data_IF_683525753140
#
_entry.id   IF_683525753140
#
_cell.length_a   1.000
_cell.length_b   1.000
_cell.length_c   1.000
_cell.angle_alpha   90.00
_cell.angle_beta   90.00
_cell.angle_gamma   90.00
#
_symmetry.space_group_name_H-M   'P 1'
#
loop_
_entity.id
_entity.type
_entity.pdbx_description
1 polymer ?
#
# COMPACT_ATOMS: atom_id res chain seq x y z
N UNK A 1 9.60 11.21 22.84
CA UNK A 1 10.07 9.75 22.48
C UNK A 1 8.90 9.30 21.41
N UNK A 2 9.96 8.55 20.66
CA UNK A 2 8.30 7.74 19.41
C UNK A 2 7.67 6.60 20.13
N UNK A 3 6.32 6.81 19.45
CA UNK A 3 5.39 6.15 19.71
C UNK A 3 4.35 5.78 19.10
N UNK A 4 5.26 6.15 17.52
CA UNK A 4 4.02 5.30 16.04
C UNK A 4 5.56 4.99 15.39
N UNK A 5 5.47 4.07 14.40
CA UNK A 5 6.17 3.46 13.83
C UNK A 5 5.73 3.11 12.79
N UNK A 6 5.68 3.92 11.18
CA UNK A 6 4.58 3.11 10.33
C UNK A 6 6.01 2.98 9.04
N UNK A 7 6.46 1.88 8.70
CA UNK A 7 6.99 1.25 7.48
C UNK A 7 6.17 1.12 6.27
N UNK A 8 6.13 1.24 4.85
CA UNK A 8 5.96 0.85 3.72
C UNK A 8 6.54 -0.61 4.00
N UNK A 9 6.63 -1.34 2.49
CA UNK A 9 6.83 -2.59 2.52
C UNK A 9 7.68 -3.01 1.30
N UNK A 10 7.46 -3.16 0.34
CA UNK A 10 8.00 -3.53 -0.76
C UNK A 10 8.80 -2.23 -1.02
N UNK A 11 10.30 -2.37 -1.63
CA UNK A 11 11.34 -1.62 -1.63
C UNK A 11 11.98 -1.00 -0.42
N UNK A 12 11.20 -0.97 0.90
CA UNK A 12 11.52 -0.80 2.00
C UNK A 12 12.07 -1.67 3.46
N UNK A 13 11.34 -2.65 3.36
CA UNK A 13 11.65 -3.88 4.59
C UNK A 13 12.08 -5.27 3.55
N UNK A 14 11.56 -5.51 2.15
CA UNK A 14 11.83 -6.28 1.35
C UNK A 14 11.61 -6.18 -0.52
N UNK A 15 12.42 -7.00 -0.82
CA UNK A 15 12.05 -6.65 -2.37
C UNK A 15 10.80 -6.84 -2.63
N UNK A 16 10.32 -6.26 -3.91
CA UNK A 16 9.13 -5.83 -4.69
C UNK A 16 8.71 -7.48 -4.80
N UNK A 17 7.45 -7.87 -4.54
CA UNK A 17 6.58 -8.90 -4.31
C UNK A 17 6.92 -10.26 -4.07
N UNK A 18 7.83 -10.11 -3.01
CA UNK A 18 8.17 -11.54 -2.16
C UNK A 18 7.05 -11.36 -0.59
N UNK A 19 6.84 -12.50 -0.37
CA UNK A 19 6.66 -13.25 0.90
C UNK A 19 7.67 -13.13 2.33
N UNK A 20 8.51 -12.80 1.77
CA UNK A 20 10.47 -13.44 2.51
C UNK A 20 10.53 -12.04 2.78
N UNK A 21 10.31 -12.20 4.46
CA UNK A 21 11.37 -10.95 5.69
C UNK A 21 12.14 -11.96 6.20
N UNK A 22 13.00 -10.86 6.70
CA UNK A 22 13.94 -11.31 7.90
C UNK A 22 13.47 -11.80 9.21
N UNK A 23 13.68 -12.89 10.02
CA UNK A 23 12.69 -12.93 10.90
C UNK A 23 13.07 -12.06 12.17
N UNK A 24 14.52 -11.46 11.63
CA UNK A 24 14.77 -10.91 13.00
C UNK A 24 13.96 -9.14 13.18
N UNK A 25 13.16 -8.89 11.81
CA UNK A 25 12.28 -7.59 12.08
C UNK A 25 11.19 -8.08 12.72
N UNK A 26 10.73 -9.68 13.09
CA UNK A 26 9.47 -9.73 13.61
C UNK A 26 9.74 -9.63 15.37
N UNK A 27 10.81 -10.00 15.60
CA UNK A 27 11.61 -10.24 16.98
C UNK A 27 11.57 -9.01 17.30
N UNK A 28 12.52 -7.85 16.31
CA UNK A 28 12.82 -6.13 16.72
C UNK A 28 11.56 -5.96 17.31
N UNK A 29 10.53 -6.23 15.89
CA UNK A 29 9.09 -5.34 16.31
C UNK A 29 8.07 -5.74 17.45
N UNK A 30 8.10 -7.20 17.76
CA UNK A 30 7.58 -7.88 19.03
C UNK A 30 8.15 -7.18 19.93
N UNK A 31 9.34 -6.36 20.31
CA UNK A 31 9.70 -6.05 21.64
C UNK A 31 9.69 -4.23 21.23
N UNK A 32 9.52 -3.92 20.24
CA UNK A 32 8.67 -2.44 19.99
C UNK A 32 7.67 -2.17 20.40
N UNK A 33 6.92 -2.83 20.68
CA UNK A 33 5.65 -3.33 20.95
C UNK A 33 5.57 -3.51 21.96
N UNK A 34 6.16 -3.78 22.87
CA UNK A 34 6.24 -4.62 24.27
C UNK A 34 6.42 -3.10 25.05
N UNK A 35 7.22 -2.28 24.22
CA UNK A 35 7.48 -1.41 24.81
C UNK A 35 6.31 -0.03 24.73
N UNK A 36 5.43 -0.41 24.34
CA UNK A 36 4.12 0.58 24.22
C UNK A 36 4.51 1.03 22.70
N UNK A 37 5.17 1.00 21.75
CA UNK A 37 5.02 1.53 20.59
C UNK A 37 4.08 0.98 19.85
N UNK A 38 3.56 1.68 19.23
CA UNK A 38 2.52 0.84 17.99
C UNK A 38 3.00 1.28 16.86
N UNK A 39 3.16 -0.78 16.07
CA UNK A 39 3.83 -0.54 14.22
C UNK A 39 2.32 -0.78 13.55
N UNK A 40 2.86 -0.31 12.46
CA UNK A 40 1.94 -0.08 11.55
C UNK A 40 2.29 -0.11 10.43
N UNK A 41 1.85 -1.86 9.61
CA UNK A 41 2.72 -1.78 8.06
C UNK A 41 1.45 -0.75 6.94
N UNK A 42 2.38 -0.64 6.29
CA UNK A 42 1.64 0.65 5.54
C UNK A 42 2.21 0.42 3.64
N UNK A 43 1.67 -0.04 3.17
CA UNK A 43 1.76 -0.77 1.96
C UNK A 43 0.39 -0.65 0.45
N UNK A 44 0.73 -0.81 -0.05
CA UNK A 44 -0.01 -0.68 -1.65
C UNK A 44 -0.64 -2.36 -1.57
N UNK A 45 -0.33 -3.51 -0.67
CA UNK A 45 -0.78 -4.65 -0.84
C UNK A 45 -1.76 -4.65 -0.11
N UNK A 46 -2.77 -5.67 -0.67
CA UNK A 46 -3.88 -5.87 -0.09
C UNK A 46 -3.49 -6.47 2.07
N UNK A 47 -4.91 -6.30 2.64
CA UNK A 47 -4.31 -6.18 3.94
C UNK A 47 -3.88 -7.95 4.27
N UNK A 48 -4.78 -9.12 3.66
CA UNK A 48 -4.16 -10.32 3.63
C UNK A 48 -2.69 -10.70 3.07
N UNK A 49 -2.06 -10.21 2.07
CA UNK A 49 -0.75 -9.85 1.71
C UNK A 49 -0.01 -9.78 3.19
N UNK A 50 -0.08 -8.55 3.52
CA UNK A 50 0.51 -7.72 4.67
C UNK A 50 0.34 -8.37 6.04
N UNK A 51 -0.59 -8.90 6.04
CA UNK A 51 -0.96 -10.45 7.77
C UNK A 51 0.37 -11.55 7.16
N UNK A 52 0.50 -11.72 6.02
CA UNK A 52 1.32 -13.16 5.85
C UNK A 52 2.59 -12.84 5.93
N UNK A 53 2.97 -11.50 5.79
CA UNK A 53 4.43 -11.17 5.53
C UNK A 53 5.09 -11.21 7.04
N UNK A 54 3.77 -10.40 7.77
CA UNK A 54 4.38 -10.01 9.52
C UNK A 54 3.88 -11.69 10.12
N UNK A 55 3.53 -12.64 9.74
CA UNK A 55 2.58 -13.63 10.17
C UNK A 55 2.83 -13.83 12.27
N UNK A 56 4.45 -13.78 12.56
CA UNK A 56 4.91 -13.98 13.91
C UNK A 56 3.76 -12.96 15.05
N UNK A 57 3.76 -12.02 14.35
CA UNK A 57 3.89 -10.33 15.04
C UNK A 57 1.81 -9.64 13.94
N UNK A 58 1.39 -10.43 13.50
CA UNK A 58 0.42 -10.09 12.82
C UNK A 58 -0.86 -9.69 13.66
N UNK A 59 -1.20 -10.06 14.96
CA UNK A 59 -2.28 -9.74 15.52
C UNK A 59 -1.86 -8.40 16.42
N UNK A 60 -0.95 -7.72 16.54
CA UNK A 60 -0.14 -6.79 17.54
C UNK A 60 -0.21 -5.72 16.55
N UNK A 61 -0.23 -5.63 15.17
CA UNK A 61 -0.12 -4.44 14.16
C UNK A 61 -1.47 -3.54 14.04
N UNK A 62 -0.92 -2.39 13.37
CA UNK A 62 -1.82 -1.40 12.56
C UNK A 62 -1.59 -1.81 11.23
N UNK A 63 -2.68 -2.08 10.30
CA UNK A 63 -2.07 -1.86 8.71
C UNK A 63 -2.98 -0.29 8.29
N UNK A 64 -2.35 0.10 7.46
CA UNK A 64 -2.80 1.11 6.12
C UNK A 64 -2.40 0.11 4.85
N UNK A 65 -3.66 -0.61 4.12
CA UNK A 65 -3.15 -1.04 3.20
C UNK A 65 -3.94 -0.45 2.08
N UNK A 66 -3.99 -1.51 0.88
CA UNK A 66 -4.31 -0.69 -0.69
C UNK A 66 -3.94 0.69 -0.74
N UNK A 67 -2.46 0.86 -0.43
CA UNK A 67 -1.91 2.16 -0.67
C UNK A 67 -2.92 3.00 -0.13
N UNK A 68 -3.17 3.35 1.14
CA UNK A 68 -3.61 4.20 1.70
C UNK A 68 -5.06 3.83 2.03
N UNK A 69 -5.73 3.17 1.04
CA UNK A 69 -7.44 3.46 1.09
C UNK A 69 -8.37 2.29 2.79
N UNK A 70 -7.38 1.66 3.09
CA UNK A 70 -7.65 0.65 4.46
C UNK A 70 -6.90 1.08 5.68
N UNK A 71 -7.78 1.65 7.19
CA UNK A 71 -7.09 1.34 8.04
C UNK A 71 -7.52 0.17 8.99
N UNK A 72 -6.93 -0.52 9.61
CA UNK A 72 -7.06 -1.56 10.25
C UNK A 72 -6.75 -1.71 11.26
N UNK A 73 -7.45 -2.37 12.50
CA UNK A 73 -6.33 -3.49 13.49
C UNK A 73 -7.10 -4.68 12.49
N UNK A 74 -6.14 -6.25 13.45
CA UNK A 74 -6.42 -7.33 13.12
C UNK A 74 -7.75 -7.75 12.91
N UNK A 75 -8.84 -6.76 13.73
CA UNK A 75 -10.25 -6.83 14.41
C UNK A 75 -11.17 -6.23 13.68
N UNK A 76 -10.65 -5.41 13.22
CA UNK A 76 -11.83 -4.33 12.96
C UNK A 76 -11.18 -3.28 11.97
N UNK A 77 -11.74 -2.54 11.07
CA UNK A 77 -11.58 -1.78 9.86
C UNK A 77 -12.39 -0.60 10.70
N UNK A 78 -11.03 0.71 10.73
CA UNK A 78 -10.88 1.89 11.51
C UNK A 78 -11.21 3.03 10.65
N UNK A 79 -10.91 2.92 9.21
CA UNK A 79 -11.44 3.62 7.85
C UNK A 79 -11.15 2.94 6.43
N UNK A 80 -12.10 3.33 5.67
CA UNK A 80 -12.29 2.94 4.39
C UNK A 80 -12.28 4.28 3.83
N UNK A 81 -11.91 4.48 2.67
CA UNK A 81 -11.70 5.48 1.36
C UNK A 81 -12.41 4.63 -0.02
N UNK A 82 -13.68 4.51 0.01
CA UNK A 82 -14.44 4.12 -1.32
C UNK A 82 -14.51 4.99 -2.36
N UNK A 83 -14.10 4.06 -3.31
CA UNK A 83 -14.71 4.73 -5.00
C UNK A 83 -15.99 4.46 -5.94
N UNK A 84 -16.75 5.79 -5.70
CA UNK A 84 -18.27 5.53 -5.93
C UNK A 84 -18.46 4.19 -7.51
N UNK A 85 -19.67 3.44 -7.43
CA UNK A 85 -19.79 2.71 -8.44
C UNK A 85 -19.15 3.15 -9.46
N UNK A 86 -20.11 4.10 -10.18
CA UNK A 86 -20.40 5.03 -11.36
C UNK A 86 -18.26 5.40 -11.80
N UNK A 87 -17.45 5.66 -10.87
CA UNK A 87 -15.89 5.74 -11.17
C UNK A 87 -15.32 4.32 -11.43
N UNK A 88 -15.53 3.49 -10.42
CA UNK A 88 -15.01 2.28 -10.76
C UNK A 88 -15.43 1.18 -12.04
N UNK A 89 -16.47 1.39 -12.20
CA UNK A 89 -17.23 0.86 -13.37
C UNK A 89 -16.96 1.27 -14.26
N UNK A 90 -17.13 2.97 -14.47
CA UNK A 90 -16.40 3.42 -15.72
C UNK A 90 -14.84 3.48 -15.96
N UNK A 91 -14.11 2.76 -15.27
CA UNK A 91 -12.38 2.65 -15.41
C UNK A 91 -13.02 1.11 -15.96
N UNK A 92 -13.58 -0.27 -15.52
CA UNK A 92 -13.56 -0.95 -15.98
C UNK A 92 -14.48 -1.27 -17.71
N UNK A 93 -15.04 -0.20 -17.64
CA UNK A 93 -15.41 -0.36 -19.54
C UNK A 93 -14.35 0.28 -20.17
N UNK A 94 -13.22 1.55 -19.74
CA UNK A 94 -12.42 2.06 -20.25
C UNK A 94 -11.32 0.88 -20.39
N UNK A 95 -10.91 0.73 -19.61
CA UNK A 95 -9.92 -0.50 -20.15
C UNK A 95 -10.48 -1.88 -20.82
N UNK A 96 -11.44 -2.25 -20.97
CA UNK A 96 -12.16 -3.25 -22.03
C UNK A 96 -12.43 -2.58 -22.60
N UNK A 97 -12.52 -1.78 -23.37
CA UNK A 97 -13.14 -1.02 -24.69
C UNK A 97 -11.85 -0.24 -25.33
N UNK A 98 -10.53 0.28 -24.57
CA UNK A 98 -10.11 1.10 -24.78
C UNK A 98 -8.40 0.48 -24.83
N UNK A 99 -8.40 -0.44 -24.05
CA UNK A 99 -6.83 -0.96 -23.16
C UNK A 99 -6.83 -1.89 -23.58
N UNK A 100 -7.11 -3.58 -24.32
CA UNK A 100 -7.37 -4.63 -24.26
C UNK A 100 -6.14 -5.68 -24.03
N UNK A 101 -5.02 -4.62 -24.33
CA UNK A 101 -3.47 -5.30 -23.49
C UNK A 101 -3.25 -5.32 -21.97
N UNK A 102 -4.46 -4.35 -21.31
CA UNK A 102 -3.99 -4.15 -19.96
C UNK A 102 -5.02 -4.93 -19.22
N UNK A 103 -4.86 -5.91 -18.26
CA UNK A 103 -5.25 -6.31 -16.73
C UNK A 103 -6.12 -5.57 -16.28
N UNK A 104 -6.64 -5.97 -14.88
CA UNK A 104 -7.17 -4.80 -14.17
C UNK A 104 -7.83 -5.79 -13.30
N UNK A 105 -8.00 -5.30 -11.59
CA UNK A 105 -8.57 -6.03 -10.92
C UNK A 105 -9.32 -4.44 -9.94
N UNK A 106 -10.19 -5.42 -9.13
CA UNK A 106 -10.86 -3.97 -8.15
C UNK A 106 -10.34 -4.87 -6.61
N UNK A 107 -9.94 -3.95 -5.71
CA UNK A 107 -10.05 -4.26 -4.18
C UNK A 107 -10.94 -3.87 -3.40
N UNK A 108 -11.83 -4.52 -2.64
CA UNK A 108 -11.91 -4.02 -1.12
C UNK A 108 -11.74 -4.29 0.05
N UNK A 109 -12.24 -4.01 1.37
CA UNK A 109 -11.68 -4.16 2.48
C UNK A 109 -11.28 -5.96 2.66
N UNK A 110 -12.27 -6.67 2.33
CA UNK A 110 -11.69 -7.95 2.20
C UNK A 110 -10.97 -9.10 1.46
N UNK A 111 -11.15 -8.59 0.25
CA UNK A 111 -10.76 -9.21 -1.17
C UNK A 111 -10.69 -8.69 -2.25
N UNK A 112 -10.12 -8.96 -3.74
CA UNK A 112 -9.94 -8.59 -4.67
C UNK A 112 -10.77 -9.35 -5.73
N UNK A 113 -11.49 -8.55 -6.48
CA UNK A 113 -11.90 -9.53 -7.70
C UNK A 113 -10.91 -9.04 -9.48
N UNK A 114 -11.22 -9.83 -10.02
CA UNK A 114 -10.64 -9.50 -11.57
C UNK A 114 -11.67 -10.42 -12.38
N UNK A 115 -11.53 -10.44 -13.74
CA UNK A 115 -12.11 -11.21 -14.46
C UNK A 115 -11.75 -11.96 -15.08
N UNK A 116 -10.59 -12.37 -15.23
CA UNK A 116 -9.26 -13.48 -15.84
C UNK A 116 -8.91 -14.64 -14.76
N UNK A 117 -9.16 -15.09 -14.35
CA UNK A 117 -8.37 -16.05 -13.31
C UNK A 117 -6.61 -16.68 -13.99
N UNK A 118 -7.16 -16.88 -15.21
CA UNK A 118 -6.07 -17.32 -16.13
C UNK A 118 -4.74 -16.45 -16.61
N UNK A 119 -5.18 -14.81 -16.10
CA UNK A 119 -3.64 -13.90 -16.36
C UNK A 119 -2.66 -14.08 -15.87
N UNK A 120 -1.83 -13.42 -16.42
CA UNK A 120 -0.60 -13.30 -15.61
C UNK A 120 -0.52 -12.63 -14.20
N UNK A 121 -1.56 -11.40 -14.53
CA UNK A 121 -1.54 -10.31 -13.55
C UNK A 121 -2.43 -10.99 -12.12
N UNK A 122 -3.37 -11.86 -12.48
CA UNK A 122 -3.77 -12.80 -11.64
C UNK A 122 -3.05 -13.70 -10.85
N UNK A 123 -2.36 -14.76 -11.53
CA UNK A 123 -1.15 -15.48 -10.86
C UNK A 123 -0.41 -14.74 -10.06
N UNK A 124 0.28 -13.69 -10.65
CA UNK A 124 1.15 -13.21 -9.95
C UNK A 124 0.64 -12.42 -8.59
N UNK A 125 -0.49 -11.83 -8.30
CA UNK A 125 -1.16 -11.61 -6.88
C UNK A 125 -1.08 -12.46 -6.35
N UNK A 126 -2.16 -13.29 -6.61
CA UNK A 126 -2.71 -14.50 -5.86
C UNK A 126 -0.93 -15.44 -5.52
N UNK A 127 -0.09 -15.71 -6.20
CA UNK A 127 0.84 -16.68 -5.95
C UNK A 127 1.79 -16.08 -5.17
N UNK A 128 2.44 -14.83 -6.23
CA UNK A 128 3.77 -14.21 -5.26
C UNK A 128 3.32 -13.34 -4.28
N UNK A 129 2.34 -12.43 -4.11
CA UNK A 129 1.91 -11.61 -3.45
C UNK A 129 0.81 -12.10 -2.24
N UNK A 130 0.54 -13.11 -2.03
CA UNK A 130 -0.67 -13.84 -1.43
C UNK A 130 -1.96 -13.02 -1.62
N UNK A 131 -2.23 -12.14 -2.09
CA UNK A 131 -3.52 -11.57 -3.02
C UNK A 131 -4.85 -12.32 -2.17
N UNK A 132 -5.98 -12.36 -1.67
CA UNK A 132 -6.93 -13.05 -1.59
C UNK A 132 -8.14 -12.55 -3.21
N UNK A 133 -7.63 -13.10 -4.04
CA UNK A 133 -8.16 -12.92 -5.23
C UNK A 133 -8.82 -13.38 -5.94
N UNK A 134 -10.15 -13.19 -6.64
CA UNK A 134 -10.85 -14.03 -6.89
C UNK A 134 -11.89 -13.97 -8.49
N UNK A 135 -11.44 -14.91 -9.55
CA UNK A 135 -12.38 -14.74 -10.16
C UNK A 135 -13.86 -13.73 -10.43
N UNK A 136 -14.49 -13.36 -10.97
CA UNK A 136 -16.14 -13.08 -11.34
C UNK A 136 -16.33 -12.65 -12.60
N UNK A 137 -17.58 -13.71 -13.18
CA UNK A 137 -17.62 -13.66 -14.67
C UNK A 137 -17.87 -12.47 -15.33
N UNK A 138 -18.31 -11.35 -14.93
CA UNK A 138 -18.45 -9.92 -14.86
C UNK A 138 -18.77 -8.85 -13.85
N UNK A 139 -17.75 -8.18 -14.23
CA UNK A 139 -17.02 -7.09 -12.77
C UNK A 139 -18.45 -5.92 -12.86
N UNK A 140 -18.87 -5.03 -13.95
CA UNK A 140 -20.19 -4.46 -13.93
C UNK A 140 -21.07 -5.02 -13.26
N UNK A 141 -21.83 -5.89 -12.61
CA UNK A 141 -22.73 -7.05 -12.69
C UNK A 141 -22.24 -6.83 -10.99
N UNK A 142 -21.39 -6.58 -10.12
CA UNK A 142 -20.77 -6.91 -8.81
C UNK A 142 -21.85 -5.19 -8.30
N UNK A 143 -22.54 -6.03 -7.12
CA UNK A 143 -23.33 -4.72 -6.57
C UNK A 143 -23.12 -4.79 -5.02
N UNK A 144 -23.25 -3.35 -4.39
CA UNK A 144 -22.77 -3.56 -2.88
C UNK A 144 -21.66 -3.78 -2.55
N UNK A 145 -20.83 -3.90 -3.51
CA UNK A 145 -18.99 -4.34 -2.97
C UNK A 145 -18.93 -2.18 -2.51
N UNK A 146 -17.75 -2.43 -1.67
CA UNK A 146 -17.26 -1.18 -1.01
C UNK A 146 -15.76 -1.30 -1.44
N UNK A 147 -15.75 -0.61 -3.17
CA UNK A 147 -14.48 -0.81 -3.80
C UNK A 147 -13.74 0.27 -3.15
N UNK A 148 -12.40 -0.08 -2.56
CA UNK A 148 -11.23 0.93 -2.18
C UNK A 148 -10.30 1.60 -2.73
N UNK A 149 -10.10 0.33 -4.32
CA UNK A 149 -8.94 0.75 -5.03
C UNK A 149 -9.62 0.21 -6.32
N UNK A 150 -8.98 0.55 -7.47
CA UNK A 150 -8.93 0.43 -9.04
C UNK A 150 -8.09 0.09 -9.60
N UNK A 151 -7.07 -0.85 -9.70
CA UNK A 151 -5.79 -1.58 -10.26
C UNK A 151 -5.55 -1.88 -12.09
N UNK A 152 -5.20 -0.80 -12.49
CA UNK A 152 -4.85 -1.35 -13.64
C UNK A 152 -3.19 -2.34 -13.85
N UNK A 153 -2.73 -3.25 -14.62
CA UNK A 153 -1.70 -3.48 -15.28
C UNK A 153 -1.65 -3.71 -16.44
N UNK A 154 -0.73 -3.51 -16.50
CA UNK A 154 0.68 -3.62 -17.79
C UNK A 154 1.92 -4.38 -17.76
N UNK A 155 2.54 -5.71 -18.63
CA UNK A 155 3.39 -6.16 -18.17
C UNK A 155 4.95 -5.49 -18.31
N UNK A 156 4.60 -4.31 -18.99
CA UNK A 156 5.62 -3.68 -19.49
C UNK A 156 5.90 -2.05 -18.85
N UNK A 157 4.52 -1.49 -19.03
CA UNK A 157 5.04 -0.15 -19.45
C UNK A 157 3.63 0.71 -18.82
N UNK A 158 2.85 0.56 -17.51
CA UNK A 158 1.70 0.61 -17.56
C UNK A 158 1.36 2.17 -17.42
N UNK A 159 2.32 2.76 -16.60
CA UNK A 159 2.57 4.22 -16.95
C UNK A 159 2.28 5.24 -18.25
N UNK A 160 2.71 4.04 -19.17
CA UNK A 160 3.08 4.82 -20.54
C UNK A 160 2.28 4.47 -21.27
N UNK A 161 1.26 3.71 -21.17
CA UNK A 161 0.38 3.12 -22.07
C UNK A 161 -1.07 3.53 -21.67
N UNK A 162 -1.29 3.55 -19.99
CA UNK A 162 -2.17 3.42 -19.63
C UNK A 162 -2.89 5.14 -18.93
N UNK A 163 -1.66 6.17 -18.95
CA UNK A 163 -1.80 7.26 -18.34
C UNK A 163 -2.81 8.67 -19.20
N UNK A 164 -2.05 8.02 -20.43
CA UNK A 164 -2.52 9.41 -21.59
C UNK A 164 -3.65 8.98 -21.82
N UNK A 165 -4.49 8.05 -21.66
CA UNK A 165 -6.06 7.64 -21.46
C UNK A 165 -6.50 8.06 -20.67
N UNK A 166 -6.17 7.19 -19.06
CA UNK A 166 -6.79 7.75 -17.89
C UNK A 166 -6.60 8.85 -17.29
N UNK A 167 -5.77 9.10 -17.56
CA UNK A 167 -5.17 10.78 -16.63
C UNK A 167 -6.27 11.52 -17.19
N UNK A 168 -6.76 11.77 -18.46
CA UNK A 168 -7.61 12.69 -19.10
C UNK A 168 -8.85 13.26 -18.60
N UNK A 169 -9.63 12.05 -18.24
CA UNK A 169 -10.39 11.19 -18.01
C UNK A 169 -11.32 11.03 -16.05
N UNK A 170 -9.86 10.86 -15.18
CA UNK A 170 -10.53 10.42 -14.29
C UNK A 170 -9.42 11.25 -13.62
N UNK A 171 -8.76 12.35 -13.22
CA UNK A 171 -7.53 12.73 -12.88
C UNK A 171 -8.49 13.35 -11.46
N UNK A 172 -9.35 14.43 -12.26
CA UNK A 172 -10.19 15.05 -11.06
C UNK A 172 -11.22 14.24 -9.92
N UNK A 173 -11.32 13.13 -10.54
CA UNK A 173 -12.35 12.19 -9.64
C UNK A 173 -11.65 11.00 -8.83
N UNK A 174 -10.18 11.12 -9.14
CA UNK A 174 -9.52 10.00 -8.45
C UNK A 174 -8.08 10.34 -7.71
N UNK A 175 -7.49 10.00 -7.18
CA UNK A 175 -5.87 9.90 -6.94
C UNK A 175 -5.61 8.72 -7.71
N UNK A 176 -4.59 9.36 -8.51
CA UNK A 176 -3.81 7.90 -9.33
C UNK A 176 -2.37 8.25 -9.10
N UNK A 177 -1.49 6.85 -8.80
CA UNK A 177 -0.62 6.35 -8.61
C UNK A 177 0.19 5.33 -9.72
N UNK A 178 1.36 5.54 -9.87
CA UNK A 178 2.04 4.79 -10.34
C UNK A 178 2.71 3.82 -9.27
N UNK A 179 2.59 2.63 -9.09
CA UNK A 179 3.07 1.67 -8.39
C UNK A 179 4.14 0.88 -9.20
N UNK A 180 5.51 0.83 -9.58
CA UNK A 180 6.38 0.26 -10.38
C UNK A 180 5.96 0.34 -11.68
N UNK A 181 6.37 -0.70 -12.23
CA UNK A 181 6.84 0.12 -13.78
C UNK A 181 5.35 -0.83 -15.02
N UNK A 182 4.49 -1.82 -13.97
CA UNK A 182 3.51 -2.66 -13.76
C UNK A 182 1.97 -1.89 -13.67
N UNK A 183 1.87 -0.79 -12.87
CA UNK A 183 0.54 -0.94 -12.07
C UNK A 183 0.09 0.74 -12.08
N UNK A 184 -1.18 1.01 -12.15
CA UNK A 184 -1.27 2.23 -11.96
C UNK A 184 -2.94 2.14 -10.89
N UNK A 185 -2.75 2.42 -9.95
CA UNK A 185 -3.62 1.66 -8.96
C UNK A 185 -4.78 3.63 -8.78
N UNK A 186 -6.04 3.25 -8.71
CA UNK A 186 -6.38 4.73 -8.15
C UNK A 186 -7.36 4.24 -7.13
N UNK A 187 -7.61 5.21 -6.61
CA UNK A 187 -8.95 5.67 -5.26
C UNK A 187 -9.02 6.52 -5.21
N UNK A 188 -10.10 7.06 -3.95
CA UNK A 188 -10.55 7.90 -3.80
C UNK A 188 -10.03 9.55 -3.37
N UNK A 189 -10.35 10.50 -3.82
CA UNK A 189 -10.11 11.74 -3.25
C UNK A 189 -9.48 11.69 -2.11
N UNK A 190 -8.24 12.02 -1.95
CA UNK A 190 -8.06 12.34 -0.14
C UNK A 190 -7.73 10.98 0.19
N UNK A 191 -7.72 10.23 -0.48
CA UNK A 191 -6.62 8.63 0.38
C UNK A 191 -5.06 8.99 -0.17
N UNK A 192 -4.63 8.01 1.00
CA UNK A 192 -3.24 7.55 0.78
C UNK A 192 -2.61 7.42 1.79
N UNK A 193 -1.29 7.48 1.81
CA UNK A 193 -0.42 6.46 2.98
C UNK A 193 -0.41 7.98 3.98
N UNK A 194 -0.35 9.13 3.42
CA UNK A 194 -0.34 10.78 4.06
C UNK A 194 -1.27 10.47 4.95
N UNK A 195 -2.55 10.94 4.47
CA UNK A 195 -3.68 11.26 5.38
C UNK A 195 -4.20 9.60 6.14
N UNK A 196 -3.59 8.67 5.46
CA UNK A 196 -4.39 7.43 6.69
C UNK A 196 -3.30 7.58 7.94
N UNK A 197 -1.95 7.87 7.97
CA UNK A 197 -1.25 8.37 8.71
C UNK A 197 -1.54 9.35 9.77
N UNK A 198 -1.76 10.54 9.31
CA UNK A 198 -2.61 11.46 9.62
C UNK A 198 -4.17 11.14 10.81
N UNK A 199 -4.71 10.50 9.95
CA UNK A 199 -6.14 9.48 10.77
C UNK A 199 -5.28 9.05 12.41
N UNK A 200 -4.65 7.82 11.92
CA UNK A 200 -3.80 7.44 13.03
C UNK A 200 -2.94 7.71 13.75
N UNK A 201 -2.97 8.82 13.73
CA UNK A 201 -1.74 10.32 14.58
C UNK A 201 -3.32 10.36 15.34
N UNK A 202 -4.45 11.08 15.00
CA UNK A 202 -5.48 11.90 15.77
C UNK A 202 -6.02 10.58 16.31
N UNK A 203 -6.44 9.41 15.83
CA UNK A 203 -7.16 8.15 16.44
C UNK A 203 -6.77 7.40 17.88
N UNK A 204 -5.42 7.66 17.81
CA UNK A 204 -4.48 7.13 18.85
C UNK A 204 -4.22 8.34 20.22
N UNK A 205 -4.02 9.53 19.50
CA UNK A 205 -3.98 11.03 20.21
C UNK A 205 -1.99 10.74 20.25
N UNK A 206 -1.34 10.76 19.42
CA UNK A 206 -0.06 10.90 19.11
C UNK A 206 0.13 11.58 18.03
N UNK A 207 1.38 12.27 18.42
CA UNK A 207 1.76 13.85 17.86
C UNK A 207 2.81 13.22 16.41
N UNK A 208 2.97 13.97 15.45
CA UNK A 208 3.95 13.77 14.23
C UNK A 208 5.54 13.90 14.98
N UNK A 209 5.29 14.68 16.24
CA UNK A 209 6.96 14.81 16.49
C UNK A 209 7.32 12.95 17.42
N UNK A 210 6.17 12.42 17.67
CA UNK A 210 6.09 11.40 18.42
C UNK A 210 6.12 9.62 17.16
N UNK A 211 6.06 10.27 16.14
CA UNK A 211 6.05 9.23 14.75
C UNK A 211 6.89 9.22 14.08
N UNK A 212 7.80 7.90 13.91
CA UNK A 212 8.40 7.64 12.68
C UNK A 212 8.13 6.87 11.37
N UNK A 213 8.62 7.49 10.10
CA UNK A 213 8.12 6.37 9.05
C UNK A 213 9.10 6.30 8.31
N UNK A 214 9.07 5.31 7.41
CA UNK A 214 9.80 4.28 6.09
C UNK A 214 9.42 4.18 4.84
N UNK A 215 9.88 4.77 3.84
CA UNK A 215 9.66 4.72 2.62
C UNK A 215 10.23 4.68 1.36
N UNK A 216 10.16 4.23 0.30
CA UNK A 216 11.03 4.37 -1.13
C UNK A 216 10.80 5.45 -2.20
N UNK A 217 8.83 5.57 -2.43
CA UNK A 217 8.48 5.38 -3.25
C UNK A 217 7.73 6.98 -3.20
N UNK A 218 7.31 7.59 -4.28
CA UNK A 218 6.64 8.86 -4.50
C UNK A 218 5.28 9.08 -3.39
N UNK A 219 4.46 7.75 -3.94
CA UNK A 219 3.17 7.26 -2.49
C UNK A 219 3.90 7.71 -1.17
N UNK A 220 5.04 7.17 -0.95
CA UNK A 220 5.53 7.71 0.64
C UNK A 220 5.69 9.24 1.29
N UNK A 221 6.00 10.02 0.47
CA UNK A 221 6.22 11.41 0.70
C UNK A 221 5.50 12.57 1.62
N UNK A 222 4.34 11.76 1.43
CA UNK A 222 3.38 12.88 2.18
C UNK A 222 3.44 11.81 3.33
N UNK A 223 3.19 10.49 3.38
CA UNK A 223 3.63 10.08 5.33
C UNK A 223 5.00 10.39 5.61
N UNK A 224 6.31 10.90 5.17
CA UNK A 224 7.77 10.69 5.15
C UNK A 224 7.67 12.24 5.94
N UNK A 225 6.66 13.08 5.20
CA UNK A 225 6.34 14.68 5.57
C UNK A 225 6.02 14.81 6.90
N UNK A 226 4.54 14.03 7.10
CA UNK A 226 3.90 14.19 7.91
C UNK A 226 4.57 13.72 9.37
N UNK A 227 5.89 12.80 9.85
CA UNK A 227 5.72 12.82 10.33
C UNK A 227 7.25 13.62 11.35
N UNK A 228 7.67 13.38 12.40
CA UNK A 228 8.66 14.16 13.01
C UNK A 228 10.25 13.41 12.74
N UNK A 229 9.95 12.39 12.79
CA UNK A 229 11.17 11.31 12.12
C UNK A 229 11.06 10.64 11.41
N UNK A 230 11.42 10.76 10.20
CA UNK A 230 11.77 9.74 8.71
C UNK A 230 12.89 9.97 8.06
N UNK A 231 12.70 8.14 7.33
CA UNK A 231 13.97 7.79 6.68
C UNK A 231 13.51 7.01 5.42
N UNK A 232 14.37 7.47 4.93
CA UNK A 232 14.11 7.20 3.06
C UNK A 232 15.09 5.78 3.18
N UNK A 233 14.77 4.97 2.54
CA UNK A 233 16.08 4.03 1.99
C UNK A 233 17.08 4.24 1.14
N UNK A 234 17.80 3.81 0.99
CA UNK A 234 18.81 4.67 0.20
C UNK A 234 18.33 4.07 -1.90
N UNK A 235 17.47 3.59 -1.97
CA UNK A 235 17.80 2.41 -2.75
C UNK A 235 16.58 3.64 -3.40
N UNK A 236 15.54 4.15 -2.15
CA UNK A 236 14.66 5.37 -2.98
C UNK A 236 14.98 6.17 -4.29
N UNK A 237 13.58 6.82 -4.46
CA UNK A 237 14.05 7.95 -5.51
C UNK A 237 14.51 9.39 -4.90
N UNK A 238 15.33 9.87 -6.24
CA UNK A 238 15.60 10.65 -4.95
C UNK A 238 15.01 12.01 -4.80
N UNK A 239 13.51 12.39 -5.23
CA UNK A 239 12.61 13.10 -4.44
C UNK A 239 11.87 12.19 -3.32
N UNK A 240 11.67 11.38 -3.31
CA UNK A 240 11.73 10.76 -1.59
C UNK A 240 12.72 11.20 -0.56
N UNK A 241 13.88 10.63 -0.58
CA UNK A 241 14.89 11.39 -0.03
C UNK A 241 14.99 12.67 -0.49
N UNK A 242 14.33 13.74 -0.85
CA UNK A 242 14.29 14.72 -0.55
C UNK A 242 13.67 15.20 0.27
N UNK A 243 12.50 14.47 0.50
CA UNK A 243 11.66 14.53 1.25
C UNK A 243 11.24 13.87 2.84
N UNK A 244 12.25 12.75 3.11
CA UNK A 244 12.70 12.58 4.37
C UNK A 244 13.67 13.11 5.00
N UNK A 245 13.54 13.35 6.51
CA UNK A 245 14.21 14.04 7.07
C UNK A 245 16.04 13.28 7.40
N UNK A 246 15.85 11.96 7.10
CA UNK A 246 17.15 11.16 6.92
C UNK A 246 16.93 10.64 5.86
N UNK A 247 18.02 9.62 5.61
CA UNK A 247 18.24 8.18 5.00
C UNK A 247 19.13 7.09 6.08
N UNK A 248 18.51 5.89 5.51
CA UNK A 248 18.99 4.85 5.82
C UNK A 248 19.54 3.48 4.72
N UNK A 249 20.15 2.44 5.10
CA UNK A 249 20.76 1.81 4.44
C UNK A 249 19.78 0.83 3.27
N UNK A 250 19.95 0.36 2.25
CA UNK A 250 18.95 0.05 1.69
C UNK A 250 18.46 -1.82 2.04
N UNK A 251 16.96 -1.77 1.66
CA UNK A 251 16.32 -2.81 2.03
C UNK A 251 17.29 -4.23 2.12
N UNK A 252 17.59 -4.47 1.18
CA UNK A 252 19.02 -5.51 0.92
C UNK A 252 19.72 -5.95 2.00
N UNK A 253 20.12 -4.46 2.57
CA UNK A 253 21.04 -4.32 3.94
C UNK A 253 20.37 -4.25 5.25
N UNK A 254 18.99 -4.38 5.36
CA UNK A 254 18.35 -4.66 6.72
C UNK A 254 18.03 -2.86 7.35
N UNK A 255 18.34 -1.81 6.20
CA UNK A 255 19.10 -0.53 6.59
C UNK A 255 17.43 0.13 7.25
N UNK A 256 16.23 -0.23 7.43
CA UNK A 256 15.13 -0.43 8.25
C UNK A 256 15.58 -1.21 9.57
N UNK A 257 15.23 -2.00 9.44
CA UNK A 257 15.80 -3.30 10.83
C UNK A 257 17.00 -1.99 11.68
N UNK A 258 17.71 -1.99 11.35
CA UNK A 258 19.21 -1.02 11.75
C UNK A 258 18.74 0.15 12.69
N UNK A 259 17.84 0.77 12.02
CA UNK A 259 17.22 1.83 12.79
C UNK A 259 15.94 1.91 13.86
N UNK A 260 15.54 0.68 13.55
CA UNK A 260 14.52 -0.10 14.70
C UNK A 260 15.20 -0.65 15.67
N UNK A 261 16.34 -0.69 15.50
CA UNK A 261 17.34 -1.91 16.97
C UNK A 261 17.56 -0.26 17.75
N UNK A 262 17.48 0.93 16.96
CA UNK A 262 17.86 2.21 18.13
C UNK A 262 16.88 2.36 18.83
N UNK A 263 15.55 2.10 18.77
CA UNK A 263 14.37 2.53 19.35
C UNK A 263 14.34 1.44 20.51
N UNK A 264 15.02 0.32 21.00
CA UNK A 264 15.21 -0.68 21.79
C UNK A 264 15.70 -0.64 22.73
#
# INVERSE_FOLDING_TARGET
MIKLIASDIDGTLVKDGTLAIDREYMEVIGRLIDKGIVFVACSGRQYRSERKLFTPVADRLLYISDGGTVVRTPKEILKVDTLPDEIWKGMCSMVREDMPSCDYFISTPERCFAEDGGSQMFHWLRDSYGYDIHEVPEMLKLEGQQVNKFAVYHPNACEEMCAPLFTPTWKDKTVMAAAGKEWMDCSAPGSGKGPSIAFLQEYLGIAPDETCTFGDNLNDIEMLKNAGLSYAVSNSRPEVRAAAKNTCPPYWENGVLQILRSFL
#
